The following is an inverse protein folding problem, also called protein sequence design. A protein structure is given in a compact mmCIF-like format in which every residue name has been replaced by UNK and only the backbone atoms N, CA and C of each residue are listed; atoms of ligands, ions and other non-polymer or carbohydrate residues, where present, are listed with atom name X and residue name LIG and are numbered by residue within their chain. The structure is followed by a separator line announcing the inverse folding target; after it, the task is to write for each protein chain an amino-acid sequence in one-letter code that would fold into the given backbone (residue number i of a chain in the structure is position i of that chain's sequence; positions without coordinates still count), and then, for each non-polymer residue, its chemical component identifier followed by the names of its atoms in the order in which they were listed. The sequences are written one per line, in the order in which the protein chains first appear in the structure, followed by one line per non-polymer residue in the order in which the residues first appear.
data_IF_115254170706
#
_entry.id   IF_115254170706
#
_cell.length_a   1.000
_cell.length_b   1.000
_cell.length_c   1.000
_cell.angle_alpha   90.00
_cell.angle_beta   90.00
_cell.angle_gamma   90.00
#
_symmetry.space_group_name_H-M   'P 1'
#
loop_
_entity.id
_entity.type
_entity.pdbx_description
1 polymer ?
#
# COMPACT_ATOMS: atom_id res chain seq x y z
N UNK A 1 19.05 56.13 -34.39
CA UNK A 1 19.06 55.34 -33.09
C UNK A 1 17.89 55.39 -32.26
N UNK A 2 18.03 54.15 -31.73
CA UNK A 2 16.79 53.24 -30.69
C UNK A 2 15.58 52.68 -31.80
N UNK A 3 15.36 51.10 -31.29
CA UNK A 3 15.25 49.76 -32.11
C UNK A 3 13.97 49.35 -32.34
N UNK A 4 14.13 47.97 -33.18
CA UNK A 4 13.21 47.38 -33.67
C UNK A 4 12.35 46.34 -32.51
N UNK A 5 11.29 46.41 -32.18
CA UNK A 5 10.82 45.18 -31.24
C UNK A 5 10.94 43.66 -31.98
N UNK A 6 11.44 42.95 -31.62
CA UNK A 6 11.13 41.58 -32.04
C UNK A 6 9.97 41.30 -30.92
N UNK A 7 8.47 39.90 -31.84
CA UNK A 7 8.01 40.11 -31.27
C UNK A 7 8.02 38.09 -30.54
N UNK A 8 8.52 37.99 -29.51
CA UNK A 8 8.89 36.56 -29.44
C UNK A 8 7.41 35.99 -29.42
N UNK A 9 7.15 35.25 -29.96
CA UNK A 9 6.13 34.08 -29.87
C UNK A 9 6.53 32.68 -29.12
N UNK A 10 5.71 33.16 -27.98
CA UNK A 10 5.36 32.33 -26.82
C UNK A 10 4.53 30.69 -27.37
N UNK A 11 5.83 29.89 -27.66
CA UNK A 11 5.11 28.65 -27.81
C UNK A 11 4.31 27.81 -26.96
N UNK A 12 3.19 27.28 -27.14
CA UNK A 12 2.36 26.86 -25.68
C UNK A 12 3.14 25.47 -25.19
N UNK A 13 2.80 25.85 -23.78
CA UNK A 13 3.73 24.83 -23.02
C UNK A 13 3.07 23.51 -22.76
N UNK A 14 3.47 22.09 -23.11
CA UNK A 14 3.41 20.86 -23.23
C UNK A 14 2.12 20.59 -21.98
N UNK A 15 1.37 20.50 -22.82
CA UNK A 15 0.37 19.80 -21.58
C UNK A 15 0.80 18.28 -21.12
N UNK A 16 1.14 18.25 -19.61
CA UNK A 16 1.54 17.37 -19.06
C UNK A 16 0.19 16.77 -18.95
N UNK A 17 0.00 15.54 -18.95
CA UNK A 17 -1.04 14.21 -18.99
C UNK A 17 -1.35 14.80 -17.79
N UNK A 18 -2.68 15.41 -17.31
CA UNK A 18 -3.42 15.47 -16.06
C UNK A 18 -3.73 13.56 -15.44
N UNK A 19 -2.30 14.11 -14.38
CA UNK A 19 -2.64 12.59 -13.29
C UNK A 19 -3.77 12.25 -13.12
N UNK A 20 -4.85 10.97 -13.73
CA UNK A 20 -5.86 10.25 -13.40
C UNK A 20 -6.38 10.85 -11.91
N UNK A 21 -7.14 11.47 -11.87
CA UNK A 21 -7.69 11.91 -9.97
C UNK A 21 -7.75 10.64 -9.50
N UNK A 22 -7.23 10.12 -8.53
CA UNK A 22 -7.26 8.93 -7.77
C UNK A 22 -8.81 9.40 -6.79
N UNK A 23 -9.68 8.37 -7.71
CA UNK A 23 -11.34 8.68 -6.69
C UNK A 23 -11.20 8.94 -4.79
N UNK A 24 -11.20 9.44 -4.59
CA UNK A 24 -11.25 9.60 -2.75
C UNK A 24 -12.76 9.09 -2.58
N UNK A 25 -12.90 8.31 -1.79
CA UNK A 25 -14.19 7.54 -1.64
C UNK A 25 -14.46 8.15 -0.14
N UNK A 26 -15.69 9.12 -0.55
CA UNK A 26 -16.78 9.21 0.60
C UNK A 26 -17.05 8.45 1.80
N UNK A 27 -16.93 8.82 2.74
CA UNK A 27 -16.92 7.82 4.12
C UNK A 27 -18.54 8.36 4.15
N UNK A 28 -19.82 7.07 4.25
CA UNK A 28 -20.83 7.19 4.53
C UNK A 28 -21.13 7.06 6.15
N UNK A 29 -20.43 5.54 6.41
CA UNK A 29 -20.52 5.19 7.97
C UNK A 29 -19.17 4.22 7.57
N UNK A 30 -18.69 4.07 9.28
CA UNK A 30 -17.42 2.96 9.51
C UNK A 30 -17.46 2.00 9.05
N UNK A 31 -16.26 1.84 8.40
CA UNK A 31 -16.52 -0.40 7.46
C UNK A 31 -16.16 -1.00 8.62
N UNK A 32 -17.36 -1.96 8.62
CA UNK A 32 -17.17 -2.95 9.92
C UNK A 32 -16.40 -4.04 8.82
N UNK A 33 -16.71 -4.19 7.53
CA UNK A 33 -15.74 -4.91 6.98
C UNK A 33 -15.05 -4.74 5.85
N UNK A 34 -13.96 -5.65 5.68
CA UNK A 34 -13.11 -5.10 4.78
C UNK A 34 -12.37 -6.38 3.86
N UNK A 35 -12.61 -6.02 2.23
CA UNK A 35 -12.38 -7.18 1.12
C UNK A 35 -10.78 -7.01 1.15
N UNK A 36 -9.90 -7.98 1.65
CA UNK A 36 -8.64 -7.80 1.37
C UNK A 36 -7.78 -9.41 1.68
N UNK A 37 -6.42 -9.19 2.06
CA UNK A 37 -5.68 -9.98 2.29
C UNK A 37 -5.02 -9.78 4.15
N UNK A 38 -5.17 -11.36 4.48
CA UNK A 38 -4.33 -11.59 5.92
C UNK A 38 -3.37 -11.67 5.76
N UNK A 39 -2.08 -10.32 6.81
CA UNK A 39 -0.70 -10.59 6.51
C UNK A 39 -0.92 -11.12 7.81
N UNK A 40 -0.39 -12.43 8.60
CA UNK A 40 0.30 -12.93 9.51
C UNK A 40 1.71 -12.59 10.23
N UNK A 41 2.46 -12.73 10.72
CA UNK A 41 3.66 -12.28 11.87
C UNK A 41 4.88 -12.83 10.44
N UNK A 42 4.67 -13.77 9.90
CA UNK A 42 5.71 -14.94 9.00
C UNK A 42 5.50 -13.52 7.81
N UNK A 43 4.68 -13.48 7.28
CA UNK A 43 4.49 -12.29 5.76
C UNK A 43 5.06 -10.96 6.40
N UNK A 44 4.77 -10.24 7.80
CA UNK A 44 5.44 -8.91 8.16
C UNK A 44 6.94 -9.42 8.52
N UNK A 45 7.22 -10.14 9.01
CA UNK A 45 9.06 -10.44 9.69
C UNK A 45 9.71 -10.65 7.84
N UNK A 46 9.11 -11.46 7.06
CA UNK A 46 9.51 -11.43 5.91
C UNK A 46 10.19 -9.85 4.83
N UNK A 47 8.67 -8.90 4.99
CA UNK A 47 8.65 -7.51 4.72
C UNK A 47 9.66 -6.75 5.46
N UNK A 48 9.83 -7.08 7.05
CA UNK A 48 10.58 -6.30 7.95
C UNK A 48 12.25 -6.67 7.41
N UNK A 49 12.22 -7.81 6.72
CA UNK A 49 13.78 -8.12 6.21
C UNK A 49 13.98 -7.29 4.94
N UNK A 50 13.42 -7.34 4.25
CA UNK A 50 13.13 -6.56 2.61
C UNK A 50 13.60 -5.25 3.09
N UNK A 51 12.77 -4.02 4.04
CA UNK A 51 12.19 -3.06 4.56
C UNK A 51 14.15 -2.70 4.76
N UNK A 52 14.38 -3.65 5.89
CA UNK A 52 15.82 -3.24 6.48
C UNK A 52 16.47 -3.46 5.30
N UNK A 53 16.74 -4.43 4.26
CA UNK A 53 18.12 -4.40 3.76
C UNK A 53 17.58 -3.36 2.39
N UNK A 54 16.46 -3.28 2.32
CA UNK A 54 16.41 -1.93 1.37
C UNK A 54 17.22 -0.19 2.21
N UNK A 55 17.12 -0.41 3.13
CA UNK A 55 17.21 1.04 4.04
C UNK A 55 18.81 0.99 4.52
N UNK A 56 19.31 -0.05 4.47
CA UNK A 56 20.72 -0.08 5.06
C UNK A 56 21.98 -1.32 3.85
N UNK A 57 21.43 -1.73 3.26
CA UNK A 57 22.06 -2.28 1.97
C UNK A 57 22.00 -3.77 2.04
N UNK A 58 21.94 -4.30 0.85
CA UNK A 58 21.40 -5.90 0.30
C UNK A 58 23.06 -6.57 1.72
N UNK A 59 22.22 -7.37 1.90
CA UNK A 59 23.05 -8.65 2.49
C UNK A 59 23.55 -8.03 3.86
N UNK A 60 22.73 -6.76 4.58
CA UNK A 60 23.41 -6.82 5.39
C UNK A 60 23.28 -7.53 6.74
N UNK A 61 21.64 -8.24 6.44
CA UNK A 61 21.41 -8.93 7.70
C UNK A 61 22.15 -10.31 7.73
N UNK A 62 23.07 -10.90 6.60
CA UNK A 62 23.80 -11.70 6.46
C UNK A 62 25.15 -11.60 7.04
N UNK A 63 25.49 -10.77 7.31
CA UNK A 63 26.75 -10.18 7.94
C UNK A 63 26.75 -9.93 9.75
N UNK A 64 25.31 -10.06 10.09
CA UNK A 64 24.85 -9.45 11.38
C UNK A 64 25.01 -11.33 12.02
N UNK A 65 25.23 -11.20 13.61
CA UNK A 65 25.10 -12.49 14.26
C UNK A 65 23.63 -12.61 14.15
N UNK A 66 23.07 -13.78 14.58
CA UNK A 66 21.55 -14.43 14.32
C UNK A 66 21.03 -12.84 15.40
N UNK A 67 21.54 -12.74 16.71
CA UNK A 67 20.93 -11.86 18.01
C UNK A 67 20.85 -10.25 16.95
N UNK A 68 21.74 -10.00 16.10
CA UNK A 68 21.34 -8.74 15.76
C UNK A 68 20.14 -8.82 14.65
N UNK A 69 20.40 -9.68 13.79
CA UNK A 69 19.71 -9.82 12.68
C UNK A 69 18.17 -9.85 13.31
N UNK A 70 17.73 -10.34 14.43
CA UNK A 70 16.71 -10.63 14.94
C UNK A 70 16.17 -8.94 15.77
N UNK A 71 17.06 -8.74 16.02
CA UNK A 71 17.14 -7.40 16.55
C UNK A 71 16.66 -6.32 15.70
N UNK A 72 17.11 -6.45 14.30
CA UNK A 72 17.00 -5.33 13.49
C UNK A 72 15.38 -5.82 12.26
N UNK A 73 15.36 -7.33 12.17
CA UNK A 73 13.91 -7.71 11.82
C UNK A 73 12.52 -7.08 12.81
N UNK A 74 13.14 -7.15 14.40
CA UNK A 74 11.98 -6.82 15.22
C UNK A 74 11.94 -4.40 14.94
N UNK A 75 12.95 -3.93 14.60
CA UNK A 75 12.61 -2.81 14.44
C UNK A 75 11.81 -2.65 13.12
N UNK A 76 12.01 -3.44 11.90
CA UNK A 76 11.48 -3.40 10.66
C UNK A 76 10.09 -3.93 11.10
N UNK A 77 9.88 -4.82 11.83
CA UNK A 77 8.46 -5.00 11.91
C UNK A 77 7.48 -3.82 12.52
N UNK A 78 7.93 -3.00 13.02
CA UNK A 78 7.00 -1.42 13.70
C UNK A 78 6.71 -0.73 12.35
N UNK A 79 7.56 -0.67 11.56
CA UNK A 79 7.59 -0.13 10.04
C UNK A 79 6.43 -0.95 9.09
N UNK A 80 6.70 -1.89 8.88
CA UNK A 80 6.62 -3.19 7.93
C UNK A 80 4.77 -3.09 7.27
N UNK A 81 4.15 -2.73 8.35
CA UNK A 81 2.72 -2.65 7.57
C UNK A 81 2.47 -1.56 7.17
N UNK A 82 3.26 -0.26 7.82
CA UNK A 82 3.20 0.78 7.25
C UNK A 82 3.35 1.07 5.04
N UNK A 83 4.66 0.34 5.21
CA UNK A 83 5.91 0.53 3.98
C UNK A 83 4.98 -0.41 3.63
N UNK A 84 4.55 -1.65 3.43
CA UNK A 84 3.40 -2.47 2.88
C UNK A 84 2.08 -2.05 2.27
N UNK A 85 1.74 -0.67 3.25
CA UNK A 85 0.07 -0.59 2.13
C UNK A 85 1.08 0.81 1.05
N UNK A 86 2.57 1.02 1.15
CA UNK A 86 2.77 2.16 0.69
C UNK A 86 3.01 1.88 -0.68
N UNK A 87 3.88 0.88 -0.91
CA UNK A 87 4.14 0.15 -2.06
C UNK A 87 2.89 -0.39 -2.50
N UNK A 88 1.78 -1.12 -2.04
CA UNK A 88 0.45 -1.82 -2.59
C UNK A 88 -0.10 -0.57 -3.44
N UNK A 89 -0.07 0.54 -2.34
CA UNK A 89 -0.61 1.71 -3.72
C UNK A 89 -0.43 2.47 -4.36
N UNK A 90 1.13 2.39 -4.58
CA UNK A 90 1.99 3.38 -5.54
C UNK A 90 2.12 2.09 -6.53
N UNK A 91 2.06 1.10 -6.73
CA UNK A 91 2.18 -0.17 -7.67
C UNK A 91 0.71 -0.66 -8.23
N UNK A 92 0.08 -0.51 -7.65
CA UNK A 92 -1.51 -0.79 -7.75
C UNK A 92 -2.34 0.51 -7.82
N UNK A 93 -2.15 1.45 -8.43
CA UNK A 93 -2.89 2.83 -8.21
C UNK A 93 -4.48 2.98 -8.56
N UNK A 94 -4.82 1.67 -9.23
CA UNK A 94 -6.63 1.45 -9.75
C UNK A 94 -7.22 0.63 -8.12
N UNK A 95 -6.67 0.51 -7.28
CA UNK A 95 -6.99 0.18 -5.94
C UNK A 95 -7.19 1.58 -5.52
N UNK A 96 -9.01 1.43 -4.77
CA UNK A 96 -9.66 2.51 -3.87
C UNK A 96 -8.70 2.78 -2.87
N UNK A 97 -8.52 4.09 -2.60
CA UNK A 97 -7.85 4.73 -1.53
C UNK A 97 -8.91 4.84 -0.42
N UNK A 98 -9.47 3.81 0.19
CA UNK A 98 -9.98 3.95 1.39
C UNK A 98 -9.39 4.53 2.56
N UNK A 99 -10.32 4.96 3.57
CA UNK A 99 -9.45 5.77 4.61
C UNK A 99 -9.21 4.44 5.87
N UNK A 100 -9.70 2.72 5.78
CA UNK A 100 -8.70 1.87 6.82
C UNK A 100 -8.48 0.92 5.47
N UNK A 101 -7.09 1.13 5.44
CA UNK A 101 -6.59 0.68 4.30
C UNK A 101 -6.00 -0.76 5.09
N UNK A 102 -4.95 -0.64 5.94
CA UNK A 102 -5.15 -1.46 7.18
C UNK A 102 -5.79 -1.50 8.07
N UNK A 103 -6.04 -3.22 8.93
CA UNK A 103 -7.13 -3.28 9.89
C UNK A 103 -6.36 -3.81 10.72
N UNK A 104 -5.56 -4.01 12.08
CA UNK A 104 -5.32 -5.18 13.07
C UNK A 104 -6.46 -5.93 12.93
N UNK A 105 -6.59 -7.17 13.03
CA UNK A 105 -7.88 -7.62 13.09
C UNK A 105 -7.56 -8.60 14.50
N UNK A 106 -6.11 -9.23 14.76
CA UNK A 106 -5.75 -9.82 15.77
C UNK A 106 -5.05 -9.43 16.56
N UNK A 107 -4.81 -8.24 17.60
CA UNK A 107 -3.72 -8.22 18.26
C UNK A 107 -2.94 -8.96 18.94
N UNK A 108 -3.49 -9.91 19.24
CA UNK A 108 -2.67 -11.16 20.43
C UNK A 108 -1.70 -12.23 19.29
N UNK A 109 -2.15 -11.84 17.95
CA UNK A 109 -1.73 -12.76 17.00
C UNK A 109 -0.75 -11.85 15.69
N UNK A 110 -0.88 -10.42 15.91
CA UNK A 110 -0.36 -9.49 15.46
C UNK A 110 -0.66 -9.52 13.78
N UNK A 111 -1.67 -9.74 13.63
CA UNK A 111 -2.34 -10.37 12.10
C UNK A 111 -3.46 -8.72 12.15
N UNK A 112 -3.10 -8.35 10.58
CA UNK A 112 -3.30 -7.73 9.48
C UNK A 112 -4.09 -7.71 8.80
N UNK A 113 -5.30 -7.17 8.01
CA UNK A 113 -6.12 -7.67 6.79
C UNK A 113 -5.37 -5.86 6.27
N UNK A 114 -4.61 -6.25 4.72
CA UNK A 114 -4.59 -5.24 4.08
C UNK A 114 -5.78 -5.04 2.97
N UNK A 115 -6.54 -4.11 3.19
CA UNK A 115 -7.87 -3.80 2.73
C UNK A 115 -8.27 -3.10 1.18
N UNK A 116 -8.30 -4.33 0.70
CA UNK A 116 -8.72 -3.69 -1.16
C UNK A 116 -9.49 -2.59 -1.36
N UNK A 117 -11.02 -3.28 -0.67
CA UNK A 117 -12.37 -2.54 -0.84
C UNK A 117 -13.06 -2.54 0.61
N UNK A 118 -14.05 -1.90 0.94
CA UNK A 118 -14.52 -1.96 2.13
C UNK A 118 -16.11 -1.72 1.70
N UNK A 119 -17.07 -1.59 3.35
CA UNK A 119 -18.24 -1.49 2.98
C UNK A 119 -18.99 -0.01 3.81
N UNK A 120 -17.40 1.20 3.58
CA UNK A 120 -17.63 2.35 4.48
C UNK A 120 -19.06 3.41 3.61
N UNK A 121 -19.17 3.34 2.41
CA UNK A 121 -20.32 3.21 1.60
C UNK A 121 -20.36 2.64 0.12
N UNK A 122 -21.19 3.20 -0.67
CA UNK A 122 -22.16 2.56 -1.25
C UNK A 122 -20.63 2.53 -2.76
N UNK A 123 -19.98 3.78 -3.29
CA UNK A 123 -18.80 4.09 -3.52
C UNK A 123 -17.67 3.03 -3.90
N UNK A 124 -17.87 2.86 -2.11
CA UNK A 124 -16.47 2.16 -2.19
C UNK A 124 -16.88 0.65 -2.20
N UNK A 125 -18.25 0.09 -1.82
CA UNK A 125 -18.67 -1.25 -1.45
C UNK A 125 -19.12 -1.60 -3.22
N UNK A 126 -19.35 -0.71 -4.44
CA UNK A 126 -19.02 -1.16 -5.91
C UNK A 126 -18.10 -0.93 -6.38
N UNK A 127 -16.93 -0.15 -5.72
CA UNK A 127 -15.80 -0.16 -6.56
C UNK A 127 -15.36 -1.93 -6.99
N UNK A 128 -15.09 -1.68 -8.50
CA UNK A 128 -14.25 -2.39 -9.05
C UNK A 128 -12.86 -2.74 -9.11
N UNK A 129 -12.28 -3.85 -8.82
CA UNK A 129 -10.90 -4.06 -8.80
C UNK A 129 -10.70 -5.15 -9.56
N UNK A 130 -9.80 -4.84 -10.47
CA UNK A 130 -9.35 -5.94 -11.32
C UNK A 130 -9.01 -6.86 -10.82
N UNK A 131 -8.87 -8.38 -11.21
CA UNK A 131 -8.46 -9.57 -11.21
C UNK A 131 -6.90 -9.67 -11.23
N UNK A 132 -6.30 -8.55 -12.03
CA UNK A 132 -4.89 -8.25 -12.55
C UNK A 132 -4.06 -7.78 -11.04
N UNK A 133 -5.11 -6.43 -10.67
CA UNK A 133 -4.51 -5.99 -9.42
C UNK A 133 -4.43 -6.88 -8.33
N UNK A 134 -5.81 -7.88 -7.90
CA UNK A 134 -5.80 -8.36 -6.48
C UNK A 134 -4.74 -9.21 -6.91
N UNK A 135 -4.29 -9.90 -7.56
CA UNK A 135 -3.55 -11.14 -8.15
C UNK A 135 -2.09 -10.24 -7.99
N UNK A 136 -1.99 -9.39 -8.60
CA UNK A 136 -0.67 -8.21 -8.34
C UNK A 136 -0.52 -8.07 -7.22
N UNK A 137 -1.51 -7.55 -6.28
CA UNK A 137 -1.31 -7.37 -4.57
C UNK A 137 -0.61 -8.89 -3.91
N UNK A 138 -1.47 -9.99 -4.37
CA UNK A 138 -1.12 -11.05 -3.86
C UNK A 138 0.34 -11.64 -3.87
N UNK A 139 0.73 -11.42 -5.20
CA UNK A 139 2.72 -11.73 -6.22
C UNK A 139 3.07 -10.56 -5.06
N UNK A 140 2.88 -9.67 -4.85
CA UNK A 140 3.95 -8.52 -4.30
C UNK A 140 4.38 -8.50 -2.92
N UNK A 141 3.14 -9.61 -2.01
CA UNK A 141 3.14 -9.78 -1.01
C UNK A 141 3.26 -10.95 -0.56
N UNK A 142 3.47 -11.90 -1.58
CA UNK A 142 4.27 -13.49 -1.69
C UNK A 142 3.32 -14.54 -0.75
N UNK A 143 1.65 -13.83 -1.47
CA UNK A 143 0.76 -14.85 -0.22
C UNK A 143 0.50 -16.38 -0.71
N UNK A 144 1.71 -16.92 -1.56
CA UNK A 144 0.87 -18.03 -1.75
C UNK A 144 -0.12 -18.13 -2.66
N UNK A 145 -0.94 -19.16 -2.48
CA UNK A 145 -2.55 -19.16 -2.72
C UNK A 145 -3.37 -18.99 -2.07
N UNK A 146 -2.84 -17.86 -1.31
CA UNK A 146 -4.31 -17.28 -0.27
C UNK A 146 -4.82 -16.46 -1.42
N UNK A 147 -6.37 -16.39 -0.97
CA UNK A 147 -7.35 -15.68 -1.99
C UNK A 147 -8.27 -14.67 -1.13
N UNK A 148 -8.44 -13.47 -1.20
CA UNK A 148 -9.18 -12.43 -0.74
C UNK A 148 -10.20 -12.81 -0.20
N UNK A 149 -10.69 -12.57 1.00
CA UNK A 149 -12.00 -12.82 1.55
C UNK A 149 -12.00 -11.37 2.14
N UNK A 150 -13.67 -11.25 2.55
CA UNK A 150 -13.82 -10.16 3.47
C UNK A 150 -13.74 -10.54 4.95
N UNK A 151 -13.20 -10.01 6.01
CA UNK A 151 -12.82 -9.88 6.88
C UNK A 151 -13.61 -8.89 8.09
N UNK A 152 -14.10 -9.04 9.01
CA UNK A 152 -14.54 -8.29 10.15
C UNK A 152 -13.61 -7.20 10.16
N UNK A 153 -13.90 -5.53 10.51
CA UNK A 153 -12.95 -5.03 10.85
C UNK A 153 -13.48 -4.70 12.39
N UNK A 154 -12.00 -4.41 13.35
CA UNK A 154 -12.38 -3.48 14.57
C UNK A 154 -12.88 -2.31 14.63
N UNK A 155 -14.09 -2.66 15.48
CA UNK A 155 -14.85 -1.12 15.50
C UNK A 155 -13.85 -0.43 16.84
N UNK A 156 -13.12 0.70 16.54
CA UNK A 156 -12.23 1.24 17.46
C UNK A 156 -13.09 3.04 17.18
#
# INVERSE_FOLDING_TARGET
MAPAMTKTSRSPSSSRPRAKRVMKISVESPATRGYGFMLDDGCLRHWAKIIYEEVYGSDILSKMTAKEAEEAIDLGLAVAPSVILQKVYRQFPRIPRLRRRLALVDPDEGRYVVVLKDNSSQAALSATISPEDVEGVRKMLDLGEQKPRWHYLPQW
#
